data_IF_742656141505
#
_entry.id   IF_742656141505
#
_cell.length_a   1.000
_cell.length_b   1.000
_cell.length_c   1.000
_cell.angle_alpha   90.00
_cell.angle_beta   90.00
_cell.angle_gamma   90.00
#
_symmetry.space_group_name_H-M   'P 1'
#
loop_
_entity.id
_entity.type
_entity.pdbx_description
1 polymer ?
#
# COMPACT_ATOMS: atom_id res chain seq x y z
N UNK A 1 13.14 9.25 -4.45
CA UNK A 1 12.36 9.95 -3.75
C UNK A 1 12.85 11.16 -2.83
N UNK A 2 13.99 11.40 -2.99
CA UNK A 2 15.00 12.77 -2.61
C UNK A 2 14.17 13.76 -3.63
N UNK A 3 13.83 13.59 -4.70
CA UNK A 3 13.55 14.36 -5.56
C UNK A 3 12.39 14.91 -5.72
N UNK A 4 11.68 16.17 -6.20
CA UNK A 4 10.82 16.39 -6.42
C UNK A 4 9.87 15.55 -6.71
N UNK A 5 8.63 16.04 -6.66
CA UNK A 5 7.48 14.86 -7.36
C UNK A 5 6.64 15.63 -8.42
N UNK A 6 7.39 15.24 -9.35
CA UNK A 6 6.97 16.70 -10.81
C UNK A 6 7.14 17.55 -10.78
N UNK A 7 6.36 18.23 -10.92
CA UNK A 7 6.49 20.03 -10.90
C UNK A 7 6.21 20.81 -9.58
N UNK A 8 6.14 19.66 -8.63
CA UNK A 8 5.71 20.36 -7.32
C UNK A 8 6.61 20.85 -6.07
N UNK A 9 6.71 21.79 -5.28
CA UNK A 9 7.40 22.47 -4.52
C UNK A 9 7.91 21.03 -3.46
N UNK A 10 7.42 20.43 -3.18
CA UNK A 10 7.62 19.05 -2.44
C UNK A 10 8.66 17.97 -2.80
N UNK A 11 9.14 16.73 -2.30
CA UNK A 11 9.56 15.74 -2.53
C UNK A 11 8.84 14.47 -2.56
N UNK A 12 9.14 13.56 -3.57
CA UNK A 12 8.31 12.10 -3.69
C UNK A 12 7.83 11.74 -2.13
N UNK A 13 9.14 12.03 -1.06
CA UNK A 13 8.77 10.83 0.15
C UNK A 13 7.95 11.67 0.85
N UNK A 14 7.92 13.13 0.82
CA UNK A 14 6.47 13.76 1.23
C UNK A 14 5.28 13.34 0.46
N UNK A 15 5.16 13.36 -0.76
CA UNK A 15 3.80 12.51 -1.49
C UNK A 15 3.56 10.94 -0.74
N UNK A 16 4.87 10.54 -0.61
CA UNK A 16 4.70 8.74 -0.06
C UNK A 16 4.12 9.20 1.31
N UNK A 17 4.76 10.00 2.07
CA UNK A 17 4.19 10.15 4.08
C UNK A 17 2.65 10.54 3.95
N UNK A 18 2.23 11.29 2.93
CA UNK A 18 0.92 11.80 2.50
C UNK A 18 -0.13 10.64 2.56
N UNK A 19 0.24 10.00 1.61
CA UNK A 19 -0.52 8.78 1.08
C UNK A 19 -0.35 7.81 2.07
N UNK A 20 0.74 7.52 3.50
CA UNK A 20 0.02 6.58 4.21
C UNK A 20 -0.61 7.46 5.58
N UNK A 21 -0.23 8.47 5.63
CA UNK A 21 -0.80 9.31 6.32
C UNK A 21 -2.37 9.28 6.02
N UNK A 22 -2.58 9.18 4.46
CA UNK A 22 -4.18 9.75 4.55
C UNK A 22 -4.55 8.26 4.38
N UNK A 23 -3.90 7.19 3.83
CA UNK A 23 -4.76 5.93 4.20
C UNK A 23 -5.40 5.66 5.86
N UNK A 24 -3.80 5.79 7.08
CA UNK A 24 -4.74 5.35 7.65
C UNK A 24 -5.38 6.67 8.52
N UNK A 25 -5.66 7.62 8.12
CA UNK A 25 -6.63 8.27 8.49
C UNK A 25 -8.26 7.91 8.30
N UNK A 26 -8.39 7.35 6.76
CA UNK A 26 -9.05 7.10 5.89
C UNK A 26 -10.01 5.64 6.54
N UNK A 27 -9.20 4.74 7.05
CA UNK A 27 -9.38 3.33 7.37
C UNK A 27 -9.41 3.99 8.52
N UNK A 28 -8.94 4.58 9.57
CA UNK A 28 -10.02 4.57 11.00
C UNK A 28 -10.98 5.07 11.02
N UNK A 29 -11.35 6.26 10.20
CA UNK A 29 -13.01 6.93 9.37
C UNK A 29 -13.65 5.87 9.44
N UNK A 30 -13.35 4.21 8.59
CA UNK A 30 -14.61 3.63 8.16
C UNK A 30 -14.34 2.64 9.58
N UNK A 31 -13.58 2.66 10.56
CA UNK A 31 -13.92 1.96 11.77
C UNK A 31 -14.75 2.35 12.89
N UNK A 32 -15.50 4.04 12.30
CA UNK A 32 -15.96 4.22 13.54
C UNK A 32 -17.02 3.84 13.72
N UNK A 33 -17.68 3.54 14.23
CA UNK A 33 -19.26 3.09 14.77
C UNK A 33 -20.48 3.78 14.38
N UNK A 34 -21.63 3.42 14.35
CA UNK A 34 -22.88 4.41 14.90
C UNK A 34 -22.37 5.49 15.81
N UNK A 35 -22.49 4.59 17.01
CA UNK A 35 -22.06 5.42 18.37
C UNK A 35 -20.79 6.50 18.34
N UNK A 36 -19.93 6.38 17.83
CA UNK A 36 -18.43 7.35 17.40
C UNK A 36 -17.35 6.72 18.25
N UNK A 37 -18.05 5.20 18.90
CA UNK A 37 -16.46 4.36 18.74
C UNK A 37 -15.35 3.80 17.91
N UNK A 38 -14.34 4.12 18.04
CA UNK A 38 -13.54 3.18 17.43
C UNK A 38 -13.68 2.18 17.23
N UNK A 39 -13.47 1.34 16.59
CA UNK A 39 -13.40 -0.22 16.27
C UNK A 39 -12.45 -0.61 15.70
N UNK A 40 -11.74 -1.58 16.40
CA UNK A 40 -10.97 -2.76 16.03
C UNK A 40 -10.67 -3.43 15.01
N UNK A 41 -11.12 -2.87 13.66
CA UNK A 41 -11.45 -3.76 12.39
C UNK A 41 -10.14 -3.75 11.29
N UNK A 42 -9.57 -3.09 11.62
CA UNK A 42 -7.63 -3.58 10.77
C UNK A 42 -6.60 -3.64 12.00
N UNK A 43 -5.81 -4.50 11.47
CA UNK A 43 -4.56 -3.99 11.93
C UNK A 43 -3.52 -3.86 10.79
N UNK A 44 -2.55 -2.85 11.06
CA UNK A 44 -1.74 -2.27 10.03
C UNK A 44 -0.31 -2.70 9.98
N UNK A 45 0.36 -2.61 9.38
CA UNK A 45 2.00 -3.08 9.40
C UNK A 45 2.03 -1.61 8.29
N UNK A 46 3.64 -1.31 8.53
CA UNK A 46 4.19 0.05 7.96
C UNK A 46 5.55 -0.62 7.61
N UNK A 47 5.60 -1.10 6.19
CA UNK A 47 7.75 -1.67 5.99
C UNK A 47 7.97 -0.45 4.87
N UNK A 48 8.63 0.43 6.08
CA UNK A 48 10.09 1.20 4.98
C UNK A 48 11.08 0.43 4.62
N UNK A 49 11.59 0.80 3.39
CA UNK A 49 12.51 0.21 3.10
C UNK A 49 13.31 1.32 1.90
N UNK A 50 14.74 0.87 2.03
CA UNK A 50 15.42 2.10 1.89
C UNK A 50 16.61 3.05 3.24
N UNK A 51 16.79 4.05 3.26
CA UNK A 51 17.38 5.05 4.05
C UNK A 51 18.29 4.86 4.23
N UNK A 52 18.75 3.04 4.41
CA UNK A 52 20.37 2.58 4.54
C UNK A 52 20.70 2.00 4.15
N UNK A 53 21.48 1.34 3.41
CA UNK A 53 22.12 -0.10 2.58
C UNK A 53 20.70 -1.35 2.05
N UNK A 54 20.47 -1.43 1.63
CA UNK A 54 19.68 -2.98 1.44
C UNK A 54 19.02 -3.30 3.04
N UNK A 55 18.12 -2.07 3.55
CA UNK A 55 17.68 -1.89 4.91
C UNK A 55 16.06 -2.17 4.88
N UNK A 56 15.59 -3.03 5.25
CA UNK A 56 13.83 -3.02 5.46
C UNK A 56 14.04 -3.28 7.24
N UNK A 57 12.72 -1.73 7.55
CA UNK A 57 12.42 -1.64 8.87
C UNK A 57 10.99 -1.57 8.82
N UNK A 58 10.21 -1.62 10.61
CA UNK A 58 9.12 -1.02 10.71
C UNK A 58 9.33 0.18 10.59
N UNK A 59 8.36 0.73 9.69
CA UNK A 59 8.04 2.17 9.38
C UNK A 59 6.79 3.02 10.80
N UNK A 60 6.75 2.35 11.42
CA UNK A 60 6.12 2.35 13.08
C UNK A 60 7.06 3.69 13.55
N UNK A 61 6.68 5.12 14.14
CA UNK A 61 7.10 5.54 14.63
C UNK A 61 6.72 6.38 16.65
N UNK A 62 7.83 6.99 16.72
CA UNK A 62 6.37 7.94 18.22
C UNK A 62 6.58 6.19 18.98
N UNK A 63 5.60 6.87 19.83
CA UNK A 63 5.35 4.98 21.12
C UNK A 63 4.70 4.17 20.24
N UNK A 64 4.44 4.21 18.69
CA UNK A 64 4.90 2.70 18.06
C UNK A 64 5.67 2.27 17.32
N UNK A 65 7.12 2.95 17.83
CA UNK A 65 8.60 2.24 17.16
C UNK A 65 8.60 1.09 17.75
N UNK A 66 9.10 0.26 16.76
CA UNK A 66 9.66 -1.26 17.11
C UNK A 66 8.71 -2.24 16.93
N UNK A 67 7.14 -1.69 17.06
CA UNK A 67 6.35 -2.70 16.60
C UNK A 67 5.97 -3.35 14.88
N UNK A 68 5.46 -4.57 14.35
CA UNK A 68 5.39 -4.53 13.29
C UNK A 68 4.24 -4.42 12.46
N UNK A 69 3.25 -5.04 13.31
CA UNK A 69 1.64 -4.94 13.17
C UNK A 69 0.96 -4.34 14.57
N UNK A 70 0.26 -3.11 14.47
CA UNK A 70 -0.54 -2.26 15.33
C UNK A 70 -2.03 -2.15 14.61
N UNK A 71 -3.19 -2.36 16.07
CA UNK A 71 -4.15 -2.40 15.55
C UNK A 71 -4.63 -0.83 15.61
N UNK A 72 -5.67 -0.87 14.59
CA UNK A 72 -5.85 0.47 13.87
C UNK A 72 -6.34 1.76 15.20
N UNK A 73 -7.41 1.31 16.10
CA UNK A 73 -7.40 1.87 17.61
C UNK A 73 -5.99 2.43 17.98
N UNK A 74 -4.79 1.86 18.42
CA UNK A 74 -3.69 2.09 18.51
C UNK A 74 -3.10 2.94 18.09
N UNK A 75 -3.32 2.74 16.46
CA UNK A 75 -2.74 4.16 15.62
C UNK A 75 -3.31 4.93 15.93
N UNK A 76 -4.79 5.42 16.34
CA UNK A 76 -5.26 6.62 16.55
C UNK A 76 -5.32 6.71 18.12
N UNK A 77 -5.12 6.15 18.83
CA UNK A 77 -4.56 6.43 20.11
C UNK A 77 -3.12 7.34 20.40
N UNK A 78 -2.06 6.62 19.65
CA UNK A 78 -0.65 7.55 19.12
C UNK A 78 -0.12 7.89 17.62
N UNK A 79 -0.73 9.43 17.45
CA UNK A 79 -0.46 9.84 16.27
C UNK A 79 1.46 10.54 16.81
N UNK A 80 1.99 11.16 16.01
CA UNK A 80 3.28 11.97 15.91
C UNK A 80 3.07 13.29 16.17
N UNK A 81 1.56 13.95 15.61
CA UNK A 81 1.69 15.56 15.96
C UNK A 81 0.14 15.44 14.65
N UNK A 82 0.00 16.65 14.25
CA UNK A 82 -1.15 16.87 13.30
C UNK A 82 -0.45 17.78 12.59
N UNK A 83 -1.04 17.75 10.87
CA UNK A 83 -0.75 18.48 10.05
C UNK A 83 -2.12 19.32 8.98
N UNK A 84 -2.41 20.21 8.89
CA UNK A 84 -3.20 20.64 8.28
C UNK A 84 -4.70 19.93 8.63
N UNK A 85 -5.20 20.18 10.44
CA UNK A 85 -5.87 19.43 10.63
C UNK A 85 -6.15 18.31 11.00
N UNK A 86 -5.25 17.36 10.45
CA UNK A 86 -5.17 15.77 9.84
C UNK A 86 -4.07 15.11 11.26
N UNK A 87 -3.81 14.05 11.48
CA UNK A 87 -3.00 13.50 12.44
C UNK A 87 -2.00 12.72 11.29
N UNK A 88 -0.84 13.05 11.72
CA UNK A 88 0.66 12.13 11.29
C UNK A 88 0.81 11.01 11.94
N UNK A 89 1.35 10.11 11.70
CA UNK A 89 1.81 8.70 12.05
C UNK A 89 3.46 8.45 11.58
N UNK A 90 3.43 9.24 10.42
CA UNK A 90 4.99 8.88 9.64
C UNK A 90 5.17 9.65 8.81
N UNK A 91 7.02 9.84 9.20
CA UNK A 91 7.43 11.44 8.46
C UNK A 91 8.02 11.38 6.97
N UNK A 92 8.36 11.67 6.22
CA UNK A 92 8.77 11.64 5.10
C UNK A 92 10.62 11.22 5.28
N UNK A 93 10.79 10.16 4.67
CA UNK A 93 12.12 9.68 4.58
C UNK A 93 12.62 9.18 3.35
N UNK A 94 14.09 9.88 2.61
CA UNK A 94 14.57 9.47 1.80
C UNK A 94 15.95 9.14 2.13
N UNK A 95 16.56 8.01 1.48
CA UNK A 95 17.85 7.45 1.45
C UNK A 95 17.98 6.64 0.71
N UNK A 96 19.31 5.87 0.24
CA UNK A 96 19.65 4.73 -0.29
C UNK A 96 19.34 4.38 -1.45
N UNK A 97 19.30 3.00 -1.57
CA UNK A 97 18.66 1.99 -2.77
C UNK A 97 17.03 1.97 -2.39
N UNK A 98 16.29 1.33 -3.66
CA UNK A 98 14.95 0.45 -3.11
C UNK A 98 15.23 -0.91 -3.13
N UNK A 99 15.20 -2.03 -2.11
CA UNK A 99 15.87 -3.19 -1.99
C UNK A 99 13.77 -3.64 -1.76
N UNK A 100 13.37 -3.61 -2.80
CA UNK A 100 11.91 -3.63 -3.07
C UNK A 100 11.40 -5.78 -2.86
N UNK A 101 13.06 -6.48 -3.51
CA UNK A 101 12.54 -7.88 -2.75
C UNK A 101 12.11 -7.89 -1.58
N UNK A 102 13.46 -7.32 -0.67
CA UNK A 102 13.54 -7.73 0.32
C UNK A 102 12.66 -7.19 1.66
N UNK A 103 12.09 -5.87 0.72
CA UNK A 103 10.43 -5.60 1.65
C UNK A 103 9.23 -6.61 1.50
N UNK A 104 9.04 -6.86 -0.21
CA UNK A 104 8.19 -8.53 -0.08
C UNK A 104 8.69 -9.15 0.59
N UNK A 105 10.20 -10.09 0.82
CA UNK A 105 9.98 -11.07 1.93
C UNK A 105 9.78 -10.96 3.03
N UNK A 106 10.05 -9.69 3.14
CA UNK A 106 9.58 -8.87 4.78
C UNK A 106 7.68 -9.46 5.19
N UNK A 107 7.07 -8.30 3.99
CA UNK A 107 5.95 -8.30 4.08
C UNK A 107 5.11 -10.14 4.04
N UNK A 108 5.94 -10.91 3.27
CA UNK A 108 5.26 -12.63 2.92
C UNK A 108 5.56 -12.98 4.17
N UNK A 109 6.49 -12.37 4.97
CA UNK A 109 6.77 -13.28 6.53
C UNK A 109 5.56 -12.66 7.62
N UNK A 110 5.57 -11.36 7.15
CA UNK A 110 4.29 -10.56 8.29
C UNK A 110 2.71 -11.24 7.80
N UNK A 111 2.59 -11.15 6.65
CA UNK A 111 1.02 -11.67 6.35
C UNK A 111 1.01 -13.50 6.82
N UNK A 112 2.39 -14.21 6.63
CA UNK A 112 2.28 -15.58 6.66
C UNK A 112 2.24 -15.45 8.40
N UNK A 113 2.34 -14.97 9.36
CA UNK A 113 2.96 -15.15 10.57
C UNK A 113 1.16 -14.56 11.19
N UNK A 114 0.67 -13.12 10.21
CA UNK A 114 -0.68 -12.55 10.84
C UNK A 114 -1.44 -13.99 10.26
N UNK A 115 -1.77 -14.49 9.44
CA UNK A 115 -2.62 -15.60 9.10
C UNK A 115 -2.83 -16.85 10.06
N UNK A 116 -1.64 -17.26 10.34
CA UNK A 116 -1.27 -18.14 11.24
C UNK A 116 -1.85 -18.35 12.96
N UNK A 117 -1.93 -16.72 13.24
CA UNK A 117 -1.96 -16.43 14.33
C UNK A 117 -3.59 -16.50 14.83
N UNK A 118 -4.10 -16.58 16.34
CA UNK A 118 -5.54 -16.42 16.52
C UNK A 118 -6.34 -17.03 15.60
N UNK A 119 -6.90 -15.86 15.47
CA UNK A 119 -8.52 -16.48 14.66
C UNK A 119 -8.58 -15.32 13.37
N UNK A 120 -7.40 -15.14 13.00
CA UNK A 120 -6.96 -13.98 11.94
C UNK A 120 -7.16 -15.24 10.34
N UNK A 121 -7.14 -16.51 10.51
CA UNK A 121 -7.69 -17.56 9.35
C UNK A 121 -9.02 -17.01 9.06
N UNK A 122 -9.84 -16.55 9.71
CA UNK A 122 -11.32 -16.18 9.86
C UNK A 122 -11.47 -14.67 9.66
N UNK A 123 -10.46 -14.01 8.87
CA UNK A 123 -10.75 -12.79 8.43
C UNK A 123 -10.28 -12.24 6.80
N UNK A 124 -10.81 -11.37 6.47
CA UNK A 124 -10.33 -10.77 5.57
C UNK A 124 -9.11 -10.85 5.03
N UNK A 125 -9.21 -11.46 3.76
CA UNK A 125 -6.92 -11.48 3.40
C UNK A 125 -6.01 -10.62 3.58
N UNK A 126 -5.20 -10.24 3.69
CA UNK A 126 -4.25 -9.11 4.42
C UNK A 126 -4.11 -8.52 2.59
N UNK A 127 -3.91 -7.30 2.51
CA UNK A 127 -3.52 -6.48 1.59
C UNK A 127 -2.53 -5.60 1.57
N UNK A 128 -1.39 -6.14 1.07
CA UNK A 128 0.17 -5.39 0.44
C UNK A 128 -0.41 -4.18 -0.04
N UNK A 129 -0.15 -3.05 0.04
CA UNK A 129 -0.14 -1.64 -0.44
C UNK A 129 1.50 -1.57 -0.79
N UNK A 130 2.25 -1.89 -1.92
CA UNK A 130 3.36 -1.12 -2.30
C UNK A 130 3.15 0.28 -3.19
N UNK A 131 4.01 1.50 -2.26
CA UNK A 131 4.36 2.63 -2.68
C UNK A 131 5.66 3.06 -3.56
N UNK A 132 6.08 3.62 -4.26
CA UNK A 132 7.19 3.38 -4.68
C UNK A 132 7.32 4.23 -6.03
N UNK A 133 8.65 4.74 -6.64
CA UNK A 133 8.69 5.41 -7.78
C UNK A 133 9.54 4.53 -8.96
N UNK A 134 9.51 2.87 -8.56
CA UNK A 134 9.35 2.37 -9.19
C UNK A 134 10.93 1.63 -9.43
N UNK A 135 11.97 2.13 -9.11
CA UNK A 135 13.06 1.92 -9.45
C UNK A 135 13.88 0.51 -8.37
N UNK A 136 13.58 -0.89 -8.60
CA UNK A 136 13.63 -1.85 -7.63
C UNK A 136 15.51 -2.37 -8.43
N UNK A 137 16.49 -2.28 -7.18
CA UNK A 137 17.68 -2.29 -7.45
C UNK A 137 18.38 -3.53 -6.70
N UNK A 138 17.41 -4.39 -5.84
CA UNK A 138 17.84 -5.80 -5.57
C UNK A 138 17.25 -6.91 -6.12
N UNK A 139 17.12 -6.83 -7.14
CA UNK A 139 16.26 -7.90 -7.63
C UNK A 139 16.44 -8.85 -8.88
N UNK A 140 17.81 -7.95 -9.50
CA UNK A 140 18.65 -8.34 -10.68
C UNK A 140 18.05 -7.61 -12.18
N UNK A 141 18.45 -7.70 -13.54
CA UNK A 141 17.74 -7.16 -14.21
C UNK A 141 17.09 -8.01 -14.87
N UNK A 142 15.99 -9.04 -14.32
CA UNK A 142 15.40 -9.68 -14.97
C UNK A 142 14.12 -10.06 -14.21
N UNK A 143 14.69 -9.20 -12.94
CA UNK A 143 13.26 -9.06 -11.86
C UNK A 143 12.53 -10.57 -11.22
N UNK A 144 13.42 -11.44 -11.62
CA UNK A 144 12.42 -13.15 -11.11
C UNK A 144 12.23 -13.24 -9.86
N UNK A 145 13.55 -12.84 -9.38
CA UNK A 145 12.98 -13.05 -7.52
C UNK A 145 12.28 -12.51 -6.70
N UNK A 146 12.19 -10.96 -7.20
CA UNK A 146 10.81 -10.00 -6.72
C UNK A 146 9.46 -10.67 -7.56
N UNK A 147 9.29 -11.01 -8.37
CA UNK A 147 8.01 -11.51 -9.05
C UNK A 147 7.57 -12.42 -8.63
N UNK A 148 8.92 -13.97 -8.12
CA UNK A 148 8.37 -14.78 -7.44
C UNK A 148 8.22 -14.36 -6.30
N UNK A 149 8.43 -13.66 -5.00
CA UNK A 149 8.39 -13.29 -3.70
C UNK A 149 7.16 -12.45 -3.68
N UNK A 150 6.90 -11.95 -4.99
CA UNK A 150 5.12 -11.55 -4.82
C UNK A 150 4.33 -12.66 -4.86
N UNK A 151 4.32 -13.29 -5.99
CA UNK A 151 3.75 -14.37 -6.54
C UNK A 151 3.69 -15.27 -4.98
N UNK A 152 4.21 -15.31 -4.35
CA UNK A 152 4.47 -16.39 -2.99
C UNK A 152 3.35 -15.58 -1.87
N UNK A 153 3.45 -14.21 -2.10
CA UNK A 153 2.51 -13.90 -1.29
C UNK A 153 1.13 -13.65 -1.86
N UNK A 154 0.78 -13.71 -3.09
CA UNK A 154 -0.95 -13.95 -3.55
C UNK A 154 -1.00 -15.34 -3.34
N UNK A 155 -0.07 -16.38 -3.26
CA UNK A 155 -0.63 -17.74 -2.82
C UNK A 155 -1.02 -17.88 -0.81
N UNK A 156 -1.10 -16.98 -0.82
CA UNK A 156 -1.12 -17.07 1.05
C UNK A 156 -2.50 -16.63 0.93
N UNK A 157 -3.58 -17.34 1.90
CA UNK A 157 -5.10 -16.99 2.03
C UNK A 157 -5.67 -16.91 3.03
N UNK A 158 -6.42 -16.66 3.59
CA UNK A 158 -7.69 -16.75 4.57
C UNK A 158 -8.82 -17.65 4.17
N UNK A 159 -9.90 -17.97 4.80
CA UNK A 159 -10.90 -18.37 4.89
C UNK A 159 -11.91 -17.48 3.87
N UNK A 160 -11.57 -16.83 3.44
CA UNK A 160 -12.42 -15.27 2.78
C UNK A 160 -11.24 -15.27 1.45
N UNK A 161 -10.27 -15.53 1.17
CA UNK A 161 -9.96 -15.86 -0.16
C UNK A 161 -8.33 -15.40 -0.32
N UNK A 162 -7.57 -15.18 -1.46
CA UNK A 162 -6.06 -14.94 -1.16
C UNK A 162 -5.69 -13.23 -0.95
N UNK A 163 -4.31 -13.30 -0.69
CA UNK A 163 -4.17 -11.91 -0.18
C UNK A 163 -3.73 -11.20 -1.58
N UNK A 164 -3.85 -10.07 -1.40
CA UNK A 164 -3.88 -9.20 -2.72
C UNK A 164 -2.55 -8.06 -2.76
N UNK A 165 -2.08 -7.74 -3.70
CA UNK A 165 -0.98 -6.50 -3.82
C UNK A 165 -1.29 -5.85 -4.97
N UNK A 166 -1.29 -4.38 -4.37
CA UNK A 166 -1.57 -3.14 -4.99
C UNK A 166 -0.36 -2.66 -5.22
N UNK A 167 0.22 -1.55 -6.20
CA UNK A 167 0.81 -0.68 -6.32
C UNK A 167 0.79 0.79 -6.75
N UNK A 168 0.72 1.51 -6.09
CA UNK A 168 1.09 3.21 -6.10
C UNK A 168 2.25 3.26 -6.67
N UNK A 169 2.23 3.81 -8.10
CA UNK A 169 3.75 4.39 -8.41
C UNK A 169 3.36 5.59 -8.92
N UNK A 170 4.35 6.42 -8.12
CA UNK A 170 4.96 7.94 -8.01
C UNK A 170 6.21 8.07 -8.63
N UNK A 171 5.65 8.79 -10.08
CA UNK A 171 6.13 9.33 -11.11
C UNK A 171 6.99 11.03 -11.04
N UNK A 172 7.91 11.35 -11.53
CA UNK A 172 8.24 12.53 -12.40
C UNK A 172 7.86 12.84 -13.43
N UNK A 173 7.21 11.73 -14.04
CA UNK A 173 6.69 12.73 -15.41
C UNK A 173 5.01 13.06 -15.17
N UNK A 174 4.80 14.08 -16.03
CA UNK A 174 3.68 14.64 -16.15
C UNK A 174 2.66 13.50 -17.05
N UNK A 175 1.97 13.39 -16.91
CA UNK A 175 1.14 12.50 -17.06
C UNK A 175 -0.77 12.32 -17.02
N UNK A 176 -1.33 11.67 -17.21
CA UNK A 176 -2.79 11.67 -16.82
C UNK A 176 -2.95 10.53 -15.81
N UNK A 177 -3.47 10.90 -14.44
CA UNK A 177 -3.48 9.58 -13.29
C UNK A 177 -3.98 8.32 -14.26
N UNK A 178 -3.48 7.48 -14.02
CA UNK A 178 -4.19 6.03 -14.17
C UNK A 178 -4.28 5.01 -13.24
N UNK A 179 -5.87 5.19 -12.74
CA UNK A 179 -6.02 4.19 -12.09
C UNK A 179 -7.28 3.10 -12.35
N UNK A 180 -6.41 1.90 -11.72
CA UNK A 180 -6.94 0.55 -12.06
C UNK A 180 -6.74 -0.06 -13.37
N UNK A 181 -5.84 0.30 -14.53
CA UNK A 181 -5.39 0.01 -15.98
C UNK A 181 -5.87 -1.72 -16.36
N UNK A 182 -5.98 -1.89 -16.86
CA UNK A 182 -6.07 -3.10 -17.41
C UNK A 182 -4.70 -3.39 -18.34
N UNK A 183 -4.12 -2.71 -18.64
CA UNK A 183 -2.76 -2.81 -19.59
C UNK A 183 -2.09 -1.17 -19.34
N UNK A 184 -0.78 -1.20 -19.45
CA UNK A 184 0.18 -0.27 -19.61
C UNK A 184 0.88 -0.28 -20.92
N UNK A 185 0.66 1.08 -21.86
CA UNK A 185 1.63 1.14 -22.97
C UNK A 185 3.09 2.29 -22.37
N UNK A 186 3.80 1.41 -22.02
CA UNK A 186 5.05 1.94 -21.49
C UNK A 186 6.71 1.65 -22.18
N UNK A 187 7.46 2.44 -21.91
CA UNK A 187 8.91 1.91 -22.73
C UNK A 187 9.44 1.69 -21.32
N UNK A 188 9.00 2.38 -19.75
CA UNK A 188 9.35 2.09 -18.80
C UNK A 188 9.13 0.68 -18.27
N UNK A 189 10.55 -0.15 -17.99
CA UNK A 189 10.41 -1.24 -17.03
C UNK A 189 9.88 -1.20 -16.10
N UNK A 190 9.95 -0.74 -15.00
CA UNK A 190 10.30 -0.68 -13.61
C UNK A 190 8.13 -0.35 -13.59
N UNK A 191 7.32 0.70 -14.33
CA UNK A 191 6.28 0.75 -14.79
C UNK A 191 5.37 -0.46 -15.02
N UNK A 192 5.96 -1.15 -15.92
CA UNK A 192 5.85 -2.57 -16.81
C UNK A 192 5.26 -3.58 -15.61
N UNK A 193 7.04 -3.64 -14.57
CA UNK A 193 7.11 -4.21 -13.62
C UNK A 193 5.89 -4.19 -12.26
N UNK A 194 5.68 -2.89 -11.88
CA UNK A 194 4.80 -2.34 -10.70
C UNK A 194 3.31 -2.98 -11.28
N UNK A 195 3.09 -2.99 -13.12
CA UNK A 195 1.86 -3.37 -13.39
C UNK A 195 1.62 -4.62 -13.02
N UNK A 196 2.53 -5.34 -13.68
CA UNK A 196 2.67 -7.39 -13.80
C UNK A 196 2.53 -7.79 -12.10
N UNK A 197 2.89 -6.76 -10.96
CA UNK A 197 3.20 -7.49 -9.49
C UNK A 197 1.54 -7.40 -9.33
N UNK A 198 1.00 -6.14 -9.64
CA UNK A 198 -0.07 -5.89 -8.93
C UNK A 198 -1.62 -7.04 -9.60
N UNK A 199 -2.34 -7.40 -8.44
CA UNK A 199 -3.37 -8.43 -8.41
C UNK A 199 -4.43 -8.18 -9.32
N UNK A 200 -4.70 -8.63 -10.15
CA UNK A 200 -6.45 -8.58 -11.10
C UNK A 200 -7.25 -8.44 -10.02
N UNK A 201 -8.23 -7.44 -10.43
CA UNK A 201 -9.42 -7.19 -9.82
C UNK A 201 -10.16 -8.52 -10.17
N UNK A 202 -11.21 -8.45 -9.05
CA UNK A 202 -12.37 -9.25 -9.19
C UNK A 202 -13.43 -8.86 -9.82
N UNK A 203 -14.36 -9.37 -10.33
CA UNK A 203 -15.92 -8.95 -10.69
C UNK A 203 -16.58 -8.12 -9.63
N UNK A 204 -16.76 -8.43 -8.80
CA UNK A 204 -17.17 -7.65 -7.56
C UNK A 204 -16.32 -6.49 -7.29
N UNK A 205 -14.89 -6.44 -7.10
CA UNK A 205 -14.09 -5.21 -7.27
C UNK A 205 -14.59 -4.04 -8.31
N UNK A 206 -14.57 -4.48 -9.64
CA UNK A 206 -14.88 -3.84 -10.85
C UNK A 206 -16.07 -3.11 -10.46
N UNK A 207 -17.42 -4.12 -10.07
CA UNK A 207 -18.91 -3.39 -10.19
C UNK A 207 -19.22 -2.85 -8.79
N UNK A 208 -18.37 -2.64 -8.28
CA UNK A 208 -18.20 -1.72 -7.02
C UNK A 208 -17.50 -0.39 -7.21
N UNK A 209 -16.36 -0.63 -7.63
CA UNK A 209 -16.06 0.73 -8.27
C UNK A 209 -16.43 1.08 -9.33
N UNK A 210 -17.36 0.68 -10.41
CA UNK A 210 -17.98 1.78 -11.81
C UNK A 210 -19.08 1.98 -11.03
N UNK A 211 -19.75 1.58 -10.07
CA UNK A 211 -21.08 2.13 -8.65
C UNK A 211 -20.62 3.33 -8.01
N UNK A 212 -18.82 3.46 -7.73
CA UNK A 212 -18.26 4.76 -7.12
C UNK A 212 -18.05 5.87 -8.20
N UNK A 213 -18.65 5.56 -9.63
CA UNK A 213 -18.10 6.25 -11.10
C UNK A 213 -16.78 6.31 -11.37
N UNK A 214 -16.22 4.84 -11.13
CA UNK A 214 -14.89 4.39 -11.76
C UNK A 214 -14.80 3.88 -13.34
N UNK A 215 -14.30 4.84 -14.24
CA UNK A 215 -14.23 3.83 -15.87
C UNK A 215 -13.48 2.92 -15.36
N UNK A 216 -13.41 1.71 -15.16
CA UNK A 216 -12.76 0.83 -15.30
C UNK A 216 -13.22 -0.92 -16.35
N UNK A 217 -12.07 -1.28 -16.89
CA UNK A 217 -12.27 -2.14 -17.85
C UNK A 217 -12.30 -3.72 -17.32
N UNK A 218 -12.61 -4.87 -17.81
CA UNK A 218 -12.24 -6.09 -17.53
C UNK A 218 -10.89 -5.89 -17.40
N UNK A 219 -10.56 -7.04 -16.49
CA UNK A 219 -9.15 -7.61 -16.22
C UNK A 219 -7.93 -5.99 -15.72
N UNK A 220 -8.80 -5.16 -15.03
CA UNK A 220 -8.13 -3.80 -14.77
C UNK A 220 -7.53 -4.61 -13.73
N UNK A 221 -5.76 -3.92 -12.75
CA UNK A 221 -5.37 -4.54 -11.93
C UNK A 221 -5.57 -3.12 -10.78
N UNK A 222 -5.05 -3.93 -9.79
CA UNK A 222 -4.85 -3.21 -8.19
C UNK A 222 -3.09 -2.20 -8.87
N UNK A 223 -3.42 -0.90 -9.50
CA UNK A 223 -2.25 -0.75 -9.96
C UNK A 223 -2.57 0.74 -10.34
N UNK A 224 -1.86 1.82 -9.41
CA UNK A 224 -2.43 3.50 -9.65
C UNK A 224 -0.96 4.08 -10.19
N UNK A 225 -0.94 4.93 -11.47
CA UNK A 225 0.73 5.46 -11.63
C UNK A 225 0.17 7.15 -11.38
N UNK A 226 0.46 7.79 -10.64
CA UNK A 226 0.30 9.40 -10.10
C UNK A 226 -0.91 9.87 -9.56
N UNK A 227 -1.72 8.40 -8.58
CA UNK A 227 -2.91 8.88 -7.95
C UNK A 227 -2.31 8.33 -7.04
N UNK A 228 -3.78 9.29 -6.08
CA UNK A 228 -3.40 9.24 -4.75
C UNK A 228 -3.77 7.93 -4.05
N UNK A 229 -3.16 7.55 -3.20
CA UNK A 229 -3.85 6.62 -2.41
C UNK A 229 -5.56 6.32 -1.52
N UNK A 230 -6.23 7.20 -1.68
CA UNK A 230 -7.33 7.52 -0.93
C UNK A 230 -7.94 6.76 -2.15
N UNK A 231 -7.92 6.97 -3.26
CA UNK A 231 -8.34 6.34 -4.44
C UNK A 231 -8.55 4.95 -4.18
N UNK A 232 -7.43 4.42 -4.11
CA UNK A 232 -7.39 2.89 -3.49
C UNK A 232 -7.98 2.29 -2.25
N UNK A 233 -8.13 3.08 -1.32
CA UNK A 233 -8.60 3.08 -0.19
C UNK A 233 -10.28 3.09 -0.65
N UNK A 234 -10.81 4.10 -1.26
CA UNK A 234 -12.05 3.80 -1.82
C UNK A 234 -12.36 2.80 -2.92
N UNK A 235 -11.74 2.69 -3.50
CA UNK A 235 -12.43 1.41 -4.59
C UNK A 235 -11.56 0.14 -3.83
N UNK A 236 -10.67 0.01 -2.62
CA UNK A 236 -11.52 -1.23 -1.78
C UNK A 236 -12.72 -1.99 -1.18
N UNK A 237 -13.30 -0.71 -1.10
CA UNK A 237 -14.23 -1.18 -0.02
C UNK A 237 -13.96 -2.24 1.20
N UNK A 238 -12.73 -0.97 1.50
CA UNK A 238 -11.98 -1.60 3.45
C UNK A 238 -12.90 -0.59 4.24
N UNK A 239 -13.76 -1.66 4.71
CA UNK A 239 -14.76 -1.50 5.79
C UNK A 239 -16.00 -1.85 5.35
N UNK A 240 -16.64 -2.70 5.77
CA UNK A 240 -18.54 -2.91 5.00
C UNK A 240 -19.17 -1.70 5.43
N UNK A 241 -19.74 -1.01 4.17
CA UNK A 241 -20.33 -0.23 4.34
C UNK A 241 -21.64 -0.71 5.20
N UNK A 242 -22.22 0.67 5.89
CA UNK A 242 -23.42 0.41 6.70
C UNK A 242 -24.78 0.40 6.08
#
# INVERSE_FOLDING_TARGET
MSDKFGNALHTKADEVADAVNDILYEIGLRCIGSSGELKNRFEIAIIGYGKEPNSVLSGWEGQLSGKWVVPIKNVFDYPLGEEDDKPIWIKPAAGSNTPMTKAFENAKRLCNDWINWGNHRDCHPPIVINITDGEATDSGSSFNKLKQEVENIKDLYTNYGQAKILNIHISNKSGDKLLFPNEVNTGDRFERLLFELSTSLDENMIRIAKQKGYNIDHNAKGYVFNGNATDLINFLNIGTPQ
#
